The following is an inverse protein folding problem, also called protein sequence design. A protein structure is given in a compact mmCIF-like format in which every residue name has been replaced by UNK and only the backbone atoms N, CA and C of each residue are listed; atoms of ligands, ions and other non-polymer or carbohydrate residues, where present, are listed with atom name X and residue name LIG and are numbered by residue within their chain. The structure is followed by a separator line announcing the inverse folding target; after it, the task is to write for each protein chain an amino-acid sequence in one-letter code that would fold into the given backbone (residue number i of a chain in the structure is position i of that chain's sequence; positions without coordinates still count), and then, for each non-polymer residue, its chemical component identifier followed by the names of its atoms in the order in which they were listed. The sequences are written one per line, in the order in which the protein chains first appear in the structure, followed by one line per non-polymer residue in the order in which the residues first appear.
data_IF_160837104419
#
_entry.id   IF_160837104419
#
_cell.length_a   1.000
_cell.length_b   1.000
_cell.length_c   1.000
_cell.angle_alpha   90.00
_cell.angle_beta   90.00
_cell.angle_gamma   90.00
#
_symmetry.space_group_name_H-M   'P 1'
#
loop_
_entity.id
_entity.type
_entity.pdbx_description
1 polymer ?
#
# COMPACT_ATOMS: atom_id res chain seq x y z
N UNK A 1 -5.99 -26.44 -4.41
CA UNK A 1 -5.92 -25.27 -4.84
C UNK A 1 -7.02 -24.69 -3.81
N UNK A 2 -6.48 -23.88 -2.82
CA UNK A 2 -7.29 -22.59 -1.92
C UNK A 2 -7.63 -21.98 -2.78
N UNK A 3 -8.83 -21.38 -2.91
CA UNK A 3 -9.66 -20.85 -4.01
C UNK A 3 -9.22 -19.21 -3.37
N UNK A 4 -7.93 -18.80 -4.59
CA UNK A 4 -7.63 -17.34 -4.01
C UNK A 4 -8.69 -16.52 -4.58
N UNK A 5 -9.41 -16.59 -5.39
CA UNK A 5 -10.51 -15.72 -5.62
C UNK A 5 -11.82 -15.43 -4.76
N UNK A 6 -11.56 -16.24 -3.68
CA UNK A 6 -12.17 -15.49 -2.48
C UNK A 6 -11.46 -14.57 -1.68
N UNK A 7 -10.71 -14.53 -1.52
CA UNK A 7 -9.13 -13.43 -1.03
C UNK A 7 -9.87 -12.41 -1.82
N UNK A 8 -9.45 -12.07 -2.70
CA UNK A 8 -9.52 -11.18 -3.82
C UNK A 8 -11.08 -10.29 -3.81
N UNK A 9 -11.75 -11.24 -3.40
CA UNK A 9 -13.03 -10.50 -3.24
C UNK A 9 -13.71 -9.88 -2.48
N UNK A 10 -13.17 -10.63 -1.00
CA UNK A 10 -12.81 -10.28 0.47
C UNK A 10 -11.85 -8.22 0.69
N UNK A 11 -10.70 -8.47 -0.23
CA UNK A 11 -10.03 -7.25 -0.17
C UNK A 11 -10.69 -6.22 -0.77
N UNK A 12 -11.72 -6.54 -2.13
CA UNK A 12 -12.23 -5.38 -2.66
C UNK A 12 -13.08 -4.80 -1.56
N UNK A 13 -14.15 -6.07 -1.01
CA UNK A 13 -15.43 -5.35 -0.26
C UNK A 13 -14.82 -4.53 1.10
N UNK A 14 -13.68 -5.08 1.24
CA UNK A 14 -12.82 -4.19 2.58
C UNK A 14 -12.67 -2.60 1.95
N UNK A 15 -11.73 -2.32 0.32
CA UNK A 15 -11.61 -1.75 -0.21
C UNK A 15 -12.84 -0.62 -0.51
N UNK A 16 -13.59 -0.96 -0.46
CA UNK A 16 -14.83 -0.27 -1.04
C UNK A 16 -15.55 0.46 0.28
N UNK A 17 -15.81 -0.44 1.34
CA UNK A 17 -16.29 0.67 2.58
C UNK A 17 -14.95 1.26 3.07
N UNK A 18 -14.16 1.22 3.32
CA UNK A 18 -12.89 1.97 3.37
C UNK A 18 -12.79 3.27 2.22
N UNK A 19 -12.87 3.08 1.43
CA UNK A 19 -13.17 3.98 0.01
C UNK A 19 -14.10 4.82 -0.07
N UNK A 20 -15.68 4.29 0.49
CA UNK A 20 -16.54 5.27 1.13
C UNK A 20 -16.00 6.14 2.71
N UNK A 21 -15.56 5.68 3.75
CA UNK A 21 -14.80 6.26 4.70
C UNK A 21 -13.97 7.80 4.36
N UNK A 22 -12.86 7.15 3.32
CA UNK A 22 -12.25 8.54 2.96
C UNK A 22 -12.71 9.10 1.98
N UNK A 23 -14.28 9.22 1.50
CA UNK A 23 -15.49 10.09 0.86
C UNK A 23 -15.67 10.74 1.35
N UNK A 24 -16.24 9.75 3.37
CA UNK A 24 -16.80 10.99 4.21
C UNK A 24 -15.28 11.84 4.68
N UNK A 25 -14.35 11.66 4.52
CA UNK A 25 -13.26 12.26 5.27
C UNK A 25 -12.95 13.86 4.44
N UNK A 26 -12.67 13.10 2.99
CA UNK A 26 -12.63 14.37 1.88
C UNK A 26 -13.67 15.36 1.58
N UNK A 27 -14.51 15.05 1.94
CA UNK A 27 -15.96 15.86 2.16
C UNK A 27 -15.73 16.85 3.33
N UNK A 28 -15.43 16.57 4.31
CA UNK A 28 -14.95 17.09 5.49
C UNK A 28 -13.83 18.20 5.68
N UNK A 29 -12.91 17.88 4.80
CA UNK A 29 -11.47 18.27 4.12
C UNK A 29 -12.20 19.45 3.71
N UNK A 30 -12.93 19.19 2.56
CA UNK A 30 -13.32 20.75 1.54
C UNK A 30 -14.56 21.63 2.28
N UNK A 31 -14.72 21.18 3.49
CA UNK A 31 -15.35 21.95 4.56
C UNK A 31 -14.81 22.45 5.66
N UNK A 32 -13.35 22.28 5.93
CA UNK A 32 -13.07 22.47 6.93
C UNK A 32 -12.16 23.96 6.20
N UNK A 33 -12.11 24.85 8.07
CA UNK A 33 -11.11 26.02 7.28
C UNK A 33 -9.33 25.13 8.07
N UNK A 34 -9.06 24.54 8.82
CA UNK A 34 -7.49 23.93 8.72
C UNK A 34 -7.95 22.33 8.90
N UNK A 35 -8.03 21.63 7.90
CA UNK A 35 -7.99 19.84 8.08
C UNK A 35 -7.05 19.64 8.50
N UNK A 36 -5.71 19.91 8.54
CA UNK A 36 -4.96 19.36 9.24
C UNK A 36 -4.93 19.34 10.86
N UNK A 37 -5.51 21.02 11.52
CA UNK A 37 -5.61 20.83 13.09
C UNK A 37 -6.81 20.01 13.59
N UNK A 38 -7.73 19.85 12.66
CA UNK A 38 -9.15 18.97 12.62
C UNK A 38 -9.02 17.83 12.59
N UNK A 39 -7.56 17.48 12.32
CA UNK A 39 -7.33 15.92 12.30
C UNK A 39 -7.66 15.28 11.14
N UNK A 40 -7.93 15.44 10.16
CA UNK A 40 -8.58 15.10 9.20
C UNK A 40 -7.78 14.24 8.06
N UNK A 41 -6.67 14.82 7.97
CA UNK A 41 -5.62 14.32 7.60
C UNK A 41 -4.93 13.08 8.28
N UNK A 42 -5.05 13.08 9.48
CA UNK A 42 -4.66 11.49 10.24
C UNK A 42 -5.38 10.93 10.09
N UNK A 43 -6.61 10.94 10.24
CA UNK A 43 -7.34 10.13 9.92
C UNK A 43 -7.48 8.97 8.49
N UNK A 44 -7.40 10.55 7.26
CA UNK A 44 -7.28 9.72 6.57
C UNK A 44 -6.02 8.81 6.35
N UNK A 45 -5.09 9.19 6.59
CA UNK A 45 -3.47 8.54 6.86
C UNK A 45 -3.60 7.08 7.50
N UNK A 46 -4.36 6.99 8.48
CA UNK A 46 -5.06 6.28 9.51
C UNK A 46 -5.33 4.81 8.65
N UNK A 47 -6.76 5.20 7.83
CA UNK A 47 -7.66 4.49 7.28
C UNK A 47 -7.00 4.12 5.56
N UNK A 48 -6.17 4.52 4.98
CA UNK A 48 -5.27 4.60 4.08
C UNK A 48 -4.31 3.40 4.29
N UNK A 49 -3.50 3.54 5.53
CA UNK A 49 -2.73 2.34 6.07
C UNK A 49 -3.45 0.95 6.31
N UNK A 50 -4.84 0.93 7.24
CA UNK A 50 -5.47 0.08 7.27
C UNK A 50 -5.16 -0.98 5.81
N UNK A 51 -5.76 -0.01 4.56
CA UNK A 51 -5.68 -0.46 3.12
C UNK A 51 -4.34 -1.46 2.72
N UNK A 52 -3.45 -0.65 3.36
CA UNK A 52 -1.70 -1.39 2.72
C UNK A 52 -1.94 -2.43 3.40
N UNK A 53 -2.05 -2.62 5.05
CA UNK A 53 -2.05 -3.76 5.39
C UNK A 53 -2.80 -4.91 4.87
N UNK A 54 -4.20 -4.76 4.63
CA UNK A 54 -5.17 -5.90 3.59
C UNK A 54 -4.42 -6.27 2.71
N UNK A 55 -3.72 -4.98 1.93
CA UNK A 55 -3.08 -5.93 0.28
C UNK A 55 -1.84 -6.43 0.56
N UNK A 56 -1.07 -6.27 1.65
CA UNK A 56 -0.68 -6.61 2.47
C UNK A 56 -0.32 -8.23 2.58
N UNK A 57 -1.40 -8.51 3.19
CA UNK A 57 -1.92 -9.23 3.66
C UNK A 57 -2.27 -10.90 2.66
N UNK A 58 -3.35 -10.06 1.46
CA UNK A 58 -3.20 -10.56 0.18
C UNK A 58 -2.10 -10.75 -0.82
N UNK A 59 -1.13 -10.24 -0.69
CA UNK A 59 -0.09 -10.42 -1.53
C UNK A 59 0.82 -11.29 -0.39
N UNK A 60 0.92 -11.32 1.02
CA UNK A 60 1.63 -12.82 1.39
C UNK A 60 0.68 -13.58 1.07
N UNK A 61 -0.57 -14.21 1.50
CA UNK A 61 -1.51 -15.11 0.92
C UNK A 61 -1.31 -16.18 -0.42
N UNK A 62 -1.17 -14.88 -1.21
CA UNK A 62 -1.12 -15.18 -2.93
C UNK A 62 0.25 -15.85 -3.05
N UNK A 63 1.51 -15.33 -2.84
CA UNK A 63 2.74 -15.98 -2.78
C UNK A 63 2.56 -17.07 -1.92
N UNK A 64 2.14 -17.52 -0.48
CA UNK A 64 2.80 -18.66 0.12
C UNK A 64 1.68 -20.06 -0.80
N UNK A 65 0.50 -19.40 -1.08
CA UNK A 65 -0.46 -20.41 -1.39
C UNK A 65 -0.65 -20.84 -2.90
N UNK A 66 0.30 -20.32 -3.59
CA UNK A 66 1.12 -20.27 -5.01
C UNK A 66 2.01 -21.03 -4.50
N UNK A 67 2.77 -21.91 -3.65
CA UNK A 67 4.07 -22.63 -3.55
C UNK A 67 5.17 -22.24 -3.86
N UNK A 68 5.50 -20.59 -3.63
CA UNK A 68 6.50 -19.72 -3.82
C UNK A 68 7.28 -19.99 -2.53
N UNK A 69 6.30 -20.24 -0.97
CA UNK A 69 6.97 -19.88 0.16
C UNK A 69 7.11 -18.13 0.31
N UNK A 70 8.32 -17.77 1.44
CA UNK A 70 8.82 -16.70 1.52
C UNK A 70 9.61 -15.83 0.26
N UNK A 71 9.00 -16.27 -0.92
CA UNK A 71 10.25 -16.04 -1.77
C UNK A 71 10.05 -14.20 -2.13
N UNK A 72 10.87 -13.58 -1.66
CA UNK A 72 10.88 -11.89 -1.69
C UNK A 72 10.96 -11.00 -3.28
N UNK A 73 11.57 -12.40 -4.23
CA UNK A 73 11.53 -11.66 -5.53
C UNK A 73 10.10 -11.79 -6.21
N UNK A 74 9.10 -12.30 -5.87
CA UNK A 74 7.80 -12.71 -6.19
C UNK A 74 7.33 -10.63 -6.33
N UNK A 75 7.42 -9.95 -5.07
CA UNK A 75 7.18 -8.58 -5.07
C UNK A 75 8.28 -7.51 -5.86
N UNK A 76 9.13 -8.06 -6.87
CA UNK A 76 9.80 -7.36 -7.78
C UNK A 76 9.16 -7.53 -8.97
N UNK A 77 7.93 -8.47 -9.15
CA UNK A 77 6.86 -8.56 -10.44
C UNK A 77 6.31 -7.67 -10.90
N UNK A 78 5.43 -7.32 -12.26
CA UNK A 78 4.45 -6.88 -12.57
C UNK A 78 5.11 -5.23 -12.50
N UNK A 79 4.15 -4.28 -12.55
CA UNK A 79 4.31 -3.12 -13.07
C UNK A 79 5.20 -2.12 -12.07
N UNK A 80 5.79 -1.45 -12.68
CA UNK A 80 6.97 -0.62 -11.71
C UNK A 80 6.50 1.16 -11.87
N UNK A 81 7.00 1.91 -11.36
CA UNK A 81 7.42 3.09 -11.04
C UNK A 81 9.03 3.31 -12.27
N UNK A 82 8.43 4.81 -12.76
CA UNK A 82 9.69 5.19 -13.47
C UNK A 82 10.90 5.04 -12.78
N UNK A 83 11.24 4.98 -11.00
CA UNK A 83 12.61 4.65 -10.32
C UNK A 83 12.86 2.85 -10.77
N UNK A 84 11.86 2.47 -11.39
CA UNK A 84 12.67 0.97 -11.16
C UNK A 84 12.06 0.44 -10.36
N UNK A 85 11.05 0.86 -9.03
CA UNK A 85 10.43 0.03 -7.89
C UNK A 85 9.22 -0.67 -8.58
N UNK A 86 8.95 -1.91 -7.84
CA UNK A 86 7.71 -2.04 -8.07
C UNK A 86 6.35 -1.90 -7.47
N UNK A 87 5.36 -1.67 -8.08
CA UNK A 87 3.91 -0.97 -7.12
C UNK A 87 3.47 -2.11 -6.13
N UNK A 88 3.91 -3.20 -6.42
CA UNK A 88 3.39 -4.35 -5.32
C UNK A 88 4.41 -4.30 -4.14
N UNK A 89 6.19 -4.13 -4.78
CA UNK A 89 7.05 -3.55 -3.28
C UNK A 89 6.94 -2.53 -2.60
N UNK A 90 6.13 -1.24 -3.19
CA UNK A 90 5.70 -0.16 -2.88
C UNK A 90 4.21 -0.50 -1.65
N UNK A 91 3.56 -0.98 -2.20
CA UNK A 91 2.29 -1.50 -1.25
C UNK A 91 2.71 -2.39 -0.11
N UNK A 92 3.72 -3.37 -0.06
CA UNK A 92 4.33 -3.74 1.02
C UNK A 92 4.94 -3.34 1.73
N UNK A 93 6.16 -2.02 1.46
CA UNK A 93 6.59 -1.40 1.92
C UNK A 93 5.39 -0.40 2.78
N UNK A 94 4.33 -0.04 2.36
CA UNK A 94 3.49 1.45 3.04
C UNK A 94 2.97 0.59 4.33
N UNK A 95 2.56 -1.25 4.25
CA UNK A 95 2.20 -1.65 5.22
C UNK A 95 3.00 -1.88 6.39
N UNK A 96 4.59 -1.78 5.74
CA UNK A 96 5.47 -2.07 7.21
C UNK A 96 5.78 -0.79 7.40
N UNK A 97 5.59 0.12 7.12
CA UNK A 97 5.34 1.64 7.23
C UNK A 97 4.48 1.80 8.32
N UNK A 98 3.31 1.68 7.75
CA UNK A 98 2.14 2.08 8.89
C UNK A 98 2.26 1.47 10.18
N UNK A 99 2.83 -0.25 9.86
CA UNK A 99 2.94 -1.32 11.39
C UNK A 99 4.08 -0.60 12.38
N UNK A 100 5.19 -0.14 11.89
CA UNK A 100 6.25 -0.13 12.53
C UNK A 100 7.05 1.22 12.56
N UNK A 101 6.59 2.59 11.51
CA UNK A 101 6.99 3.77 11.93
C UNK A 101 7.39 4.23 13.24
N UNK A 102 6.32 4.09 14.40
CA UNK A 102 6.27 4.67 15.54
C UNK A 102 7.89 3.80 16.20
N UNK A 103 8.08 2.65 16.29
CA UNK A 103 9.46 2.14 16.18
C UNK A 103 10.41 2.95 15.79
N UNK A 104 10.71 3.15 14.84
CA UNK A 104 11.76 4.12 14.26
C UNK A 104 12.28 5.13 15.17
N UNK A 105 11.19 5.90 15.56
CA UNK A 105 11.19 7.14 16.02
C UNK A 105 11.92 7.05 17.70
N UNK A 106 11.97 5.84 17.90
CA UNK A 106 12.80 5.54 19.47
C UNK A 106 14.44 5.42 18.88
N UNK A 107 14.72 4.51 18.01
CA UNK A 107 16.67 4.72 18.18
C UNK A 107 16.47 5.36 16.27
N UNK A 108 16.98 6.78 16.46
CA UNK A 108 16.83 7.68 15.82
C UNK A 108 18.51 7.13 14.73
N UNK A 109 19.47 6.62 16.12
CA UNK A 109 20.72 6.07 15.51
C UNK A 109 20.71 4.85 14.84
N UNK A 110 19.64 3.82 14.97
CA UNK A 110 19.25 2.40 14.50
C UNK A 110 18.43 2.35 13.21
N UNK A 111 18.22 3.61 12.42
CA UNK A 111 16.94 3.80 11.06
C UNK A 111 17.75 4.03 9.93
N UNK A 112 19.48 3.35 10.45
CA UNK A 112 20.07 4.02 8.57
C UNK A 112 20.22 2.71 7.98
N UNK A 113 19.77 0.93 8.85
CA UNK A 113 20.10 0.18 7.89
C UNK A 113 19.08 -0.85 7.75
N UNK A 114 18.09 -1.55 8.73
CA UNK A 114 17.29 -2.51 8.47
C UNK A 114 15.82 -2.02 7.70
N UNK A 115 15.10 -0.51 7.62
CA UNK A 115 14.22 -0.21 7.02
C UNK A 115 14.38 1.01 5.68
N UNK A 116 15.44 1.27 5.45
CA UNK A 116 15.80 1.88 4.65
C UNK A 116 14.91 1.32 2.80
N UNK A 117 14.93 0.31 2.67
CA UNK A 117 14.11 -0.12 1.84
C UNK A 117 12.77 0.45 1.82
N UNK A 118 12.43 0.18 3.07
CA UNK A 118 10.61 0.14 3.04
C UNK A 118 10.42 1.93 2.90
N UNK A 119 11.34 2.89 3.41
CA UNK A 119 11.10 3.98 3.67
C UNK A 119 11.79 4.92 2.13
N UNK A 120 12.76 4.05 1.15
CA UNK A 120 13.31 4.36 -0.23
C UNK A 120 11.20 4.08 -1.05
N UNK A 121 11.24 2.86 -0.32
CA UNK A 121 9.75 2.78 -1.84
C UNK A 121 8.54 3.58 -1.60
N UNK A 122 8.33 3.79 -0.28
CA UNK A 122 7.31 5.07 -0.10
C UNK A 122 7.64 6.37 -0.29
N UNK A 123 8.35 6.58 0.19
CA UNK A 123 9.12 8.26 -0.03
C UNK A 123 9.48 8.66 -1.65
N UNK A 124 10.14 7.48 -2.57
CA UNK A 124 10.44 8.12 -3.71
C UNK A 124 9.00 8.35 -4.74
N UNK A 125 8.09 7.35 -4.32
CA UNK A 125 6.64 7.22 -5.14
C UNK A 125 5.95 8.67 -4.12
N UNK A 126 5.74 8.81 -2.94
CA UNK A 126 5.11 9.58 -2.57
C UNK A 126 4.96 10.86 -2.74
N UNK A 127 6.51 11.11 -2.91
CA UNK A 127 7.12 12.71 -3.24
C UNK A 127 7.03 13.61 -1.97
N UNK A 128 6.62 13.36 -1.07
CA UNK A 128 5.95 13.90 0.41
C UNK A 128 7.19 13.48 1.65
N UNK A 129 7.36 14.17 2.51
CA UNK A 129 7.18 13.86 3.76
C UNK A 129 6.13 14.27 4.99
N UNK A 130 5.07 14.55 4.72
CA UNK A 130 3.68 14.72 5.16
C UNK A 130 3.27 13.38 4.69
N UNK A 131 2.23 12.78 5.64
CA UNK A 131 1.17 12.28 5.48
C UNK A 131 1.40 11.08 3.67
N UNK A 132 2.67 9.84 4.34
CA UNK A 132 3.23 9.72 3.42
C UNK A 132 2.59 8.41 2.52
N UNK A 133 1.81 7.86 3.19
CA UNK A 133 0.81 6.93 2.82
C UNK A 133 -0.54 7.17 1.89
N UNK A 134 -1.41 8.31 2.64
CA UNK A 134 -2.04 8.81 1.73
C UNK A 134 -1.61 9.47 0.39
N UNK A 135 -0.15 9.72 0.38
CA UNK A 135 0.48 10.37 -1.20
C UNK A 135 1.18 9.73 -1.76
N UNK A 136 1.41 8.39 -0.95
CA UNK A 136 1.82 6.65 -1.67
C UNK A 136 0.45 7.11 -2.78
N UNK A 137 -0.65 6.17 -1.86
CA UNK A 137 -1.85 6.41 -2.49
C UNK A 137 -2.69 6.80 -3.97
N UNK A 138 -2.34 8.37 -3.41
CA UNK A 138 -2.39 9.59 -4.55
C UNK A 138 -1.62 8.73 -6.08
N UNK A 139 -0.24 8.84 -5.61
CA UNK A 139 0.58 8.27 -6.58
C UNK A 139 0.68 7.36 -7.57
N UNK A 140 -0.39 6.45 -6.76
CA UNK A 140 -0.07 4.82 -7.12
C UNK A 140 -2.11 5.12 -8.12
N UNK A 141 -2.61 6.37 -7.76
CA UNK A 141 -4.07 6.25 -8.46
C UNK A 141 -3.37 7.46 -9.69
N UNK A 142 -2.32 7.23 -10.22
CA UNK A 142 -1.93 8.31 -11.52
C UNK A 142 -2.46 9.77 -11.08
N UNK A 143 -2.19 10.20 -9.61
CA UNK A 143 -2.72 11.69 -9.06
C UNK A 143 -3.99 12.18 -9.33
N UNK A 144 -5.11 11.26 -8.84
CA UNK A 144 -6.28 11.46 -9.25
C UNK A 144 -6.97 11.49 -7.88
N UNK A 145 -6.90 10.55 -6.90
CA UNK A 145 -8.08 10.42 -5.66
C UNK A 145 -7.21 9.60 -4.97
N UNK A 146 -7.32 9.28 -3.68
CA UNK A 146 -7.18 9.03 -2.13
C UNK A 146 -7.92 7.66 -2.35
N UNK A 147 -7.58 6.73 -3.46
CA UNK A 147 -9.10 5.42 -2.94
C UNK A 147 -8.24 4.43 -3.24
N UNK A 148 -8.36 3.32 -2.16
CA UNK A 148 -7.65 2.04 -1.90
C UNK A 148 -8.38 0.88 -3.69
N UNK A 149 -9.64 0.98 -3.84
CA UNK A 149 -9.64 0.63 -5.32
C UNK A 149 -8.81 0.43 -6.27
N UNK A 150 -7.98 1.51 -6.01
CA UNK A 150 -6.90 2.12 -7.40
C UNK A 150 -5.83 1.01 -7.36
N UNK A 151 -5.48 0.14 -5.96
CA UNK A 151 -4.81 -0.82 -6.52
C UNK A 151 -5.28 -2.14 -6.41
N UNK A 152 -6.56 -2.38 -6.86
CA UNK A 152 -6.85 -4.04 -7.40
C UNK A 152 -6.81 -4.02 -8.80
N UNK A 153 -6.55 -3.48 -9.39
CA UNK A 153 -5.64 -3.20 -10.94
C UNK A 153 -4.27 -3.60 -10.83
N UNK A 154 -3.34 -2.87 -10.24
CA UNK A 154 -2.10 -3.32 -9.74
C UNK A 154 -1.97 -4.55 -8.93
N UNK A 155 -2.90 -4.83 -8.29
CA UNK A 155 -2.83 -6.42 -7.83
C UNK A 155 -2.73 -7.43 -8.81
N UNK A 156 -4.30 -7.10 -9.57
CA UNK A 156 -4.17 -7.85 -10.42
C UNK A 156 -3.14 -8.53 -11.86
N UNK A 157 -3.06 -7.43 -12.08
CA UNK A 157 -1.22 -7.29 -13.02
C UNK A 157 -0.06 -7.91 -12.88
N UNK A 158 0.07 -7.81 -10.93
CA UNK A 158 1.11 -8.54 -10.40
C UNK A 158 0.88 -10.01 -10.55
N UNK A 159 -0.25 -10.44 -10.07
CA UNK A 159 -0.92 -12.10 -10.07
C UNK A 159 -0.24 -12.44 -11.25
N UNK A 160 -1.03 -11.86 -12.72
CA UNK A 160 -0.83 -12.01 -13.88
C UNK A 160 1.24 -12.63 -14.42
N UNK A 161 1.68 -11.18 -13.44
CA UNK A 161 2.65 -11.28 -13.75
C UNK A 161 3.82 -12.64 -13.04
N UNK A 162 3.25 -12.71 -11.94
CA UNK A 162 3.37 -14.19 -11.07
C UNK A 162 3.21 -15.23 -11.24
N UNK A 163 2.18 -15.87 -11.68
CA UNK A 163 2.03 -16.54 -12.71
C UNK A 163 2.47 -16.81 -14.03
N UNK A 164 2.65 -16.35 -14.56
CA UNK A 164 3.94 -16.62 -16.22
C UNK A 164 5.05 -16.37 -15.40
N UNK A 165 5.53 -16.36 -14.24
CA UNK A 165 6.98 -16.51 -13.78
C UNK A 165 7.15 -18.11 -13.26
N UNK A 166 5.74 -18.47 -12.68
CA UNK A 166 5.67 -19.93 -11.74
C UNK A 166 6.16 -20.53 -13.46
N UNK A 167 5.90 -20.20 -14.07
CA UNK A 167 5.31 -21.31 -16.06
C UNK A 167 6.59 -21.39 -16.20
N UNK A 168 7.99 -20.76 -16.35
CA UNK A 168 9.31 -20.65 -16.55
C UNK A 168 9.90 -21.34 -16.17
#
# INVERSE_FOLDING_TARGET
MINILGNFARLEELFLMLDAKLSEIDLAIQSSADPDSDGLFDQSEYYVGLGFVAAQQYLVETVIFSGLGKNKKAYKLGPRHRSGIAYVAAINSAADWWKHEAEWWVDLDIIKNSNATTVNNVLVISYSNSYQLSNLLFALSNNKEIKLKCLLPIITEWEHALTNWKNK
#
